data_IF_872267146608
#
_entry.id   IF_872267146608
#
_cell.length_a   1.000
_cell.length_b   1.000
_cell.length_c   1.000
_cell.angle_alpha   90.00
_cell.angle_beta   90.00
_cell.angle_gamma   90.00
#
_symmetry.space_group_name_H-M   'P 1'
#
loop_
_entity.id
_entity.type
_entity.pdbx_description
1 polymer ?
#
# COMPACT_ATOMS: atom_id res chain seq x y z
N UNK A 1 -66.67 -56.00 -22.26
CA UNK A 1 -66.57 -54.44 -22.87
C UNK A 1 -65.68 -54.04 -21.11
N UNK A 2 -64.51 -53.58 -21.25
CA UNK A 2 -63.85 -53.14 -19.56
C UNK A 2 -64.01 -51.72 -19.24
N UNK A 3 -64.77 -51.61 -18.03
CA UNK A 3 -64.64 -50.47 -17.08
C UNK A 3 -63.28 -50.15 -17.03
N UNK A 4 -63.15 -48.70 -17.28
CA UNK A 4 -62.07 -48.14 -16.72
C UNK A 4 -62.02 -47.23 -15.63
N UNK A 5 -61.87 -47.47 -14.60
CA UNK A 5 -61.42 -46.50 -13.27
C UNK A 5 -60.60 -45.56 -13.36
N UNK A 6 -61.59 -44.17 -13.20
CA UNK A 6 -61.04 -42.66 -13.25
C UNK A 6 -59.53 -43.23 -11.92
N UNK A 7 -58.69 -42.68 -11.67
CA UNK A 7 -57.57 -42.83 -10.46
C UNK A 7 -57.66 -41.76 -9.83
N UNK A 8 -58.15 -41.67 -8.62
CA UNK A 8 -58.00 -40.04 -8.22
C UNK A 8 -56.34 -39.84 -8.23
N UNK A 9 -56.06 -39.22 -8.48
CA UNK A 9 -54.74 -38.23 -8.46
C UNK A 9 -54.52 -37.52 -7.53
N UNK A 10 -54.30 -38.19 -6.09
CA UNK A 10 -54.05 -37.00 -4.83
C UNK A 10 -53.01 -36.28 -4.72
N UNK A 11 -53.25 -35.16 -5.14
CA UNK A 11 -52.24 -34.06 -4.58
C UNK A 11 -52.04 -33.67 -2.93
N UNK A 12 -50.45 -33.80 -2.44
CA UNK A 12 -50.75 -33.67 -1.56
C UNK A 12 -50.85 -32.11 -0.93
N UNK A 13 -51.81 -31.62 -0.51
CA UNK A 13 -51.97 -30.36 -0.01
C UNK A 13 -50.75 -30.26 1.44
N UNK A 14 -49.46 -29.56 1.20
CA UNK A 14 -48.50 -28.77 1.87
C UNK A 14 -49.09 -27.64 1.98
N UNK A 15 -50.61 -27.28 2.23
CA UNK A 15 -50.53 -25.84 3.04
C UNK A 15 -50.11 -25.54 4.36
N UNK A 16 -49.30 -24.59 4.70
CA UNK A 16 -48.83 -24.03 5.32
C UNK A 16 -50.19 -23.37 6.47
N UNK A 17 -50.33 -23.38 7.14
CA UNK A 17 -51.11 -22.44 8.49
C UNK A 17 -50.98 -20.82 7.70
N UNK A 18 -52.35 -20.33 7.98
CA UNK A 18 -52.16 -18.44 7.87
C UNK A 18 -51.19 -18.12 8.74
N UNK A 19 -50.86 -18.66 10.30
CA UNK A 19 -50.55 -18.01 11.22
C UNK A 19 -48.52 -18.27 11.05
N UNK A 20 -48.79 -19.41 10.71
CA UNK A 20 -47.23 -19.66 10.75
C UNK A 20 -46.52 -19.19 9.07
N UNK A 21 -47.26 -18.91 8.35
CA UNK A 21 -46.64 -17.56 7.46
C UNK A 21 -46.61 -16.15 7.55
N UNK A 22 -47.91 -15.59 8.53
CA UNK A 22 -47.24 -14.64 8.71
C UNK A 22 -46.27 -14.42 9.79
N UNK A 23 -45.75 -15.85 11.00
CA UNK A 23 -44.67 -15.68 11.76
C UNK A 23 -43.29 -15.93 10.95
N UNK A 24 -43.53 -17.06 9.76
CA UNK A 24 -42.47 -16.85 8.79
C UNK A 24 -42.10 -15.09 7.71
N UNK A 25 -42.93 -14.66 7.54
CA UNK A 25 -42.79 -13.28 6.95
C UNK A 25 -42.03 -12.62 8.10
N UNK A 26 -42.60 -12.45 9.27
CA UNK A 26 -42.07 -11.65 10.29
C UNK A 26 -40.85 -11.71 10.90
N UNK A 27 -40.63 -13.10 10.47
CA UNK A 27 -39.25 -13.51 10.75
C UNK A 27 -38.06 -13.16 9.38
N UNK A 28 -38.53 -13.02 8.46
CA UNK A 28 -37.97 -12.71 7.54
C UNK A 28 -37.76 -11.36 7.22
N UNK A 29 -38.71 -10.55 7.73
CA UNK A 29 -38.53 -9.01 8.08
C UNK A 29 -37.78 -8.89 9.30
N UNK A 30 -37.52 -9.22 10.36
CA UNK A 30 -36.40 -8.94 11.18
C UNK A 30 -35.03 -9.37 10.86
N UNK A 31 -34.75 -10.59 9.89
CA UNK A 31 -33.56 -10.56 9.46
C UNK A 31 -33.19 -9.64 8.32
N UNK A 32 -34.05 -9.43 7.47
CA UNK A 32 -33.67 -8.03 6.64
C UNK A 32 -33.08 -6.88 6.89
N UNK A 33 -34.03 -6.22 8.47
CA UNK A 33 -33.24 -5.56 9.26
C UNK A 33 -32.11 -5.76 9.60
N UNK A 34 -31.44 -7.03 10.20
CA UNK A 34 -30.24 -6.94 10.19
C UNK A 34 -29.35 -6.69 9.70
N UNK A 35 -29.98 -7.91 8.39
CA UNK A 35 -28.58 -7.72 7.23
C UNK A 35 -28.33 -6.51 6.93
N UNK A 36 -29.45 -4.89 6.98
CA UNK A 36 -29.43 -4.10 6.55
C UNK A 36 -28.64 -3.17 7.67
N UNK A 37 -28.79 -3.31 8.93
CA UNK A 37 -27.82 -2.69 9.75
C UNK A 37 -26.34 -3.13 9.65
N UNK A 38 -26.08 -4.52 9.34
CA UNK A 38 -25.12 -5.15 9.29
C UNK A 38 -23.98 -4.61 7.89
N UNK A 39 -25.11 -4.37 6.96
CA UNK A 39 -24.66 -3.65 5.37
C UNK A 39 -23.93 -1.97 6.47
N UNK A 40 -24.75 -1.46 6.69
CA UNK A 40 -24.27 -0.06 6.98
C UNK A 40 -23.15 0.20 7.64
N UNK A 41 -22.75 -0.86 8.86
CA UNK A 41 -21.87 -1.01 9.47
C UNK A 41 -20.95 -1.16 8.90
N UNK A 42 -20.78 -2.05 7.73
CA UNK A 42 -19.84 -2.84 6.79
C UNK A 42 -19.40 -1.16 6.24
N UNK A 43 -20.29 -0.81 5.39
CA UNK A 43 -19.58 0.57 4.86
C UNK A 43 -19.07 1.59 5.16
N UNK A 44 -19.31 1.43 7.47
CA UNK A 44 -18.88 2.69 7.69
C UNK A 44 -17.17 2.60 8.20
N UNK A 45 -16.71 1.17 8.04
CA UNK A 45 -15.60 0.29 8.45
C UNK A 45 -14.88 0.79 7.28
N UNK A 46 -15.38 0.13 6.06
CA UNK A 46 -14.96 0.46 4.73
C UNK A 46 -14.33 1.46 4.33
N UNK A 47 -14.91 2.50 5.05
CA UNK A 47 -14.78 3.86 4.51
C UNK A 47 -13.58 4.46 5.62
N UNK A 48 -13.71 4.20 6.87
CA UNK A 48 -12.95 4.20 7.66
C UNK A 48 -11.10 3.72 7.17
N UNK A 49 -11.32 2.46 7.04
CA UNK A 49 -10.50 1.48 6.60
C UNK A 49 -9.22 2.00 5.03
N UNK A 50 -10.08 2.41 3.86
CA UNK A 50 -9.93 3.39 3.02
C UNK A 50 -9.23 4.66 3.20
N UNK A 51 -9.75 5.33 3.88
CA UNK A 51 -8.54 6.79 4.69
C UNK A 51 -7.49 6.73 5.22
N UNK A 52 -7.55 5.65 6.31
CA UNK A 52 -5.93 4.87 6.75
C UNK A 52 -5.24 4.44 6.02
N UNK A 53 -5.41 3.84 4.94
CA UNK A 53 -5.01 2.96 3.72
C UNK A 53 -4.19 4.06 3.09
N UNK A 54 -5.07 5.24 2.81
CA UNK A 54 -4.13 6.40 1.91
C UNK A 54 -3.39 7.17 2.94
N UNK A 55 -3.65 7.16 4.02
CA UNK A 55 -2.63 7.46 5.09
C UNK A 55 -1.28 6.87 5.51
N UNK A 56 -1.68 5.32 5.63
CA UNK A 56 0.16 4.73 5.36
C UNK A 56 0.70 4.84 3.91
N UNK A 57 -0.26 5.00 3.01
CA UNK A 57 0.53 5.34 1.37
C UNK A 57 0.91 6.90 1.10
N UNK A 58 0.47 7.86 2.05
CA UNK A 58 1.41 8.91 1.60
C UNK A 58 2.30 8.81 2.55
N UNK A 59 2.43 8.18 4.01
CA UNK A 59 3.72 7.86 4.86
C UNK A 59 4.78 7.33 3.76
N UNK A 60 4.14 5.76 3.67
CA UNK A 60 5.02 5.32 2.79
C UNK A 60 5.99 5.89 1.64
N UNK A 61 5.31 6.87 0.58
CA UNK A 61 5.81 7.70 -0.44
C UNK A 61 6.92 8.24 0.63
N UNK A 62 6.59 9.32 1.81
CA UNK A 62 7.57 10.09 2.19
C UNK A 62 9.00 9.11 2.55
N UNK A 63 8.67 8.10 3.28
CA UNK A 63 10.10 7.39 3.98
C UNK A 63 10.29 6.91 2.61
N UNK A 64 10.14 6.26 1.27
CA UNK A 64 10.83 6.31 -0.01
C UNK A 64 11.54 7.53 -0.27
N UNK A 65 11.21 8.99 -0.15
CA UNK A 65 11.87 10.12 -0.40
C UNK A 65 13.01 10.10 0.17
N UNK A 66 13.09 10.29 1.97
CA UNK A 66 13.47 10.03 2.83
C UNK A 66 15.32 9.04 2.37
N UNK A 67 14.85 7.91 2.46
CA UNK A 67 15.10 6.33 1.92
C UNK A 67 16.14 7.02 0.73
N UNK A 68 15.97 7.37 -0.20
CA UNK A 68 16.83 7.83 -1.64
C UNK A 68 17.63 8.88 -1.25
N UNK A 69 17.58 9.80 -0.55
CA UNK A 69 18.38 10.75 -0.04
C UNK A 69 19.59 10.46 0.93
N UNK A 70 18.91 9.83 1.74
CA UNK A 70 20.09 8.83 2.49
C UNK A 70 21.00 7.71 1.73
N UNK A 71 20.54 7.31 1.06
CA UNK A 71 21.28 6.68 -0.11
C UNK A 71 21.96 7.62 -0.70
N UNK A 72 21.84 8.12 -1.11
CA UNK A 72 22.71 9.13 -2.02
C UNK A 72 23.61 10.12 -0.70
N UNK A 73 22.92 10.30 0.16
CA UNK A 73 24.05 11.01 1.26
C UNK A 73 25.12 9.72 1.62
N UNK A 74 24.65 8.78 1.74
CA UNK A 74 25.85 7.90 2.20
C UNK A 74 26.82 7.05 1.26
N UNK A 75 25.96 7.65 0.39
CA UNK A 75 27.11 7.37 -1.42
C UNK A 75 28.20 7.84 -1.67
N UNK A 76 27.71 9.64 -1.10
CA UNK A 76 28.46 10.56 -1.25
C UNK A 76 29.67 10.25 -0.01
N UNK A 77 29.09 10.03 1.02
CA UNK A 77 29.73 10.14 2.20
C UNK A 77 30.64 9.13 1.80
N UNK A 78 31.03 7.69 1.49
CA UNK A 78 32.13 6.98 1.25
C UNK A 78 32.92 7.10 0.17
N UNK A 79 32.33 7.74 -0.93
CA UNK A 79 33.23 8.44 -1.62
C UNK A 79 34.32 9.67 -1.33
N UNK A 80 33.71 10.38 -0.73
CA UNK A 80 34.36 11.02 0.18
C UNK A 80 35.73 10.66 1.01
N UNK A 81 35.16 9.44 1.94
CA UNK A 81 36.23 8.53 2.74
C UNK A 81 36.64 7.94 2.07
N UNK A 82 36.93 7.08 0.89
CA UNK A 82 37.70 6.67 0.08
C UNK A 82 38.48 7.91 -0.42
N UNK A 83 38.48 8.91 -1.00
CA UNK A 83 39.06 9.81 -1.21
C UNK A 83 39.93 10.32 -0.22
N UNK A 84 39.36 10.68 0.80
CA UNK A 84 40.38 10.60 2.32
C UNK A 84 41.34 9.88 2.39
N UNK A 85 41.20 8.64 2.25
CA UNK A 85 41.98 7.11 2.65
C UNK A 85 43.12 7.30 1.45
N UNK A 86 42.66 7.41 0.78
CA UNK A 86 43.72 7.40 -0.65
C UNK A 86 44.51 8.36 -0.49
N UNK A 87 44.40 9.62 0.32
CA UNK A 87 44.94 10.83 0.22
C UNK A 87 46.51 10.34 1.28
N UNK A 88 45.90 10.11 3.14
CA UNK A 88 46.55 9.71 3.71
C UNK A 88 47.36 7.95 3.09
N UNK A 89 46.96 6.93 2.58
CA UNK A 89 47.88 6.33 1.84
C UNK A 89 49.03 7.15 0.94
N UNK A 90 49.08 7.74 0.18
CA UNK A 90 49.97 8.24 -0.59
C UNK A 90 50.76 9.20 -0.21
N UNK A 91 50.28 9.98 1.23
CA UNK A 91 51.25 10.64 2.26
C UNK A 91 52.37 9.64 2.99
N UNK A 92 51.73 8.79 3.23
CA UNK A 92 52.53 7.65 3.65
C UNK A 92 53.66 6.96 3.08
N UNK A 93 53.11 7.06 1.41
CA UNK A 93 53.95 6.66 0.45
C UNK A 93 55.36 7.45 -0.35
N UNK A 94 54.92 9.14 0.04
CA UNK A 94 55.88 9.91 -0.39
C UNK A 94 54.90 10.91 -1.60
N UNK A 95 54.30 10.06 -2.61
CA UNK A 95 53.61 10.55 -3.45
C UNK A 95 52.76 12.09 -3.72
N UNK A 96 53.43 12.79 -3.96
CA UNK A 96 52.88 14.08 -3.48
C UNK A 96 51.93 14.20 -4.99
N UNK A 97 52.32 13.58 -5.95
CA UNK A 97 51.30 14.17 -7.44
C UNK A 97 49.65 13.32 -6.73
N UNK A 98 49.75 12.04 -6.33
CA UNK A 98 48.19 11.53 -5.89
C UNK A 98 47.55 12.53 -5.18
N UNK A 99 48.85 13.05 -3.75
CA UNK A 99 48.12 13.85 -2.94
C UNK A 99 47.47 15.06 -3.13
N UNK A 100 48.21 15.54 -4.36
CA UNK A 100 47.84 16.85 -4.96
C UNK A 100 46.21 16.66 -5.93
N UNK A 101 46.27 15.55 -6.78
CA UNK A 101 44.81 15.38 -7.77
C UNK A 101 43.74 14.55 -6.60
N UNK A 102 44.06 13.74 -5.28
CA UNK A 102 42.79 13.31 -4.53
C UNK A 102 42.58 14.91 -3.92
N UNK A 103 42.85 15.37 -3.44
CA UNK A 103 42.87 17.02 -2.65
C UNK A 103 42.07 17.71 -3.33
N UNK A 104 41.86 17.88 -4.33
CA UNK A 104 41.72 18.63 -5.15
C UNK A 104 40.36 18.11 -5.85
N UNK A 105 40.14 16.58 -6.26
CA UNK A 105 39.29 15.78 -6.29
C UNK A 105 38.17 15.70 -5.18
N UNK A 106 38.39 15.96 -3.84
CA UNK A 106 38.00 16.07 -2.56
C UNK A 106 37.09 17.56 -2.49
N UNK A 107 38.13 18.50 -2.84
CA UNK A 107 37.60 19.77 -2.74
C UNK A 107 35.91 20.02 -3.94
N UNK A 108 36.41 19.67 -5.29
CA UNK A 108 35.59 19.95 -6.63
C UNK A 108 34.23 18.73 -6.05
N UNK A 109 34.20 17.64 -5.04
CA UNK A 109 33.13 16.81 -4.51
C UNK A 109 32.29 17.90 -3.92
N UNK A 110 33.13 18.48 -2.54
CA UNK A 110 32.82 19.23 -1.60
C UNK A 110 31.98 20.25 -2.02
N UNK A 111 32.27 20.70 -3.19
CA UNK A 111 31.22 22.40 -3.49
C UNK A 111 30.18 22.05 -3.44
N UNK A 112 29.30 23.33 -2.92
CA UNK A 112 27.83 23.32 -3.00
C UNK A 112 27.34 23.29 -4.46
N UNK A 113 26.62 22.22 -4.60
CA UNK A 113 26.26 21.65 -6.38
C UNK A 113 24.99 23.02 -6.11
N UNK A 114 24.96 24.19 -5.93
CA UNK A 114 24.32 25.55 -6.10
C UNK A 114 23.53 25.40 -7.43
N UNK A 115 23.98 24.32 -8.71
CA UNK A 115 23.19 24.75 -10.17
C UNK A 115 22.35 23.45 -10.44
N UNK A 116 22.21 22.77 -9.57
CA UNK A 116 21.16 21.92 -10.26
C UNK A 116 19.41 21.42 -9.98
N UNK A 117 19.25 22.57 -9.13
CA UNK A 117 17.99 22.77 -8.11
C UNK A 117 16.86 23.59 -9.41
N UNK A 118 17.50 23.92 -10.46
CA UNK A 118 16.61 24.82 -11.72
C UNK A 118 16.43 23.94 -12.74
N UNK A 119 17.01 22.53 -13.30
CA UNK A 119 16.24 21.67 -13.68
C UNK A 119 14.68 21.64 -13.87
N UNK A 120 13.82 21.65 -14.66
CA UNK A 120 12.75 21.38 -14.33
C UNK A 120 12.55 20.00 -14.49
N UNK A 121 11.83 18.54 -13.93
CA UNK A 121 11.60 17.21 -14.11
C UNK A 121 11.59 17.32 -15.66
N UNK A 122 12.19 16.42 -16.45
CA UNK A 122 11.91 16.09 -17.91
C UNK A 122 10.77 15.47 -17.77
N UNK A 123 9.82 15.89 -18.59
CA UNK A 123 8.59 14.86 -18.83
C UNK A 123 8.82 13.46 -19.48
#
# INVERSE_FOLDING_TARGET
>A
MAKRKASEVKVPRNSMKLEELEDFVKQMEEETVKMRAKKIRMRKLEKKSKVELKRIEKKCNQLRKVKRQLVEESAWAQVCSDIMHGIVSAEDEGDAITVDLLTRSLRELMMPRQNQENQPPID
#
